data_IF_081952513121
#
_entry.id   IF_081952513121
#
_cell.length_a   1.000
_cell.length_b   1.000
_cell.length_c   1.000
_cell.angle_alpha   90.00
_cell.angle_beta   90.00
_cell.angle_gamma   90.00
#
_symmetry.space_group_name_H-M   'P 1'
#
loop_
_entity.id
_entity.type
_entity.pdbx_description
1 polymer ?
#
# COMPACT_ATOMS: atom_id res chain seq x y z
N UNK A 1 -16.11 11.45 9.08
CA UNK A 1 -15.92 11.45 8.30
C UNK A 1 -15.67 10.52 6.91
N UNK A 2 -15.77 8.93 7.52
CA UNK A 2 -16.04 7.72 6.60
C UNK A 2 -17.74 8.32 5.87
N UNK A 3 -18.87 8.15 6.74
CA UNK A 3 -20.14 8.25 6.25
C UNK A 3 -20.12 9.51 5.21
N UNK A 4 -19.31 10.18 5.11
CA UNK A 4 -19.12 11.56 4.04
C UNK A 4 -18.62 10.90 2.64
N UNK A 5 -18.11 10.10 2.72
CA UNK A 5 -17.14 9.46 1.65
C UNK A 5 -18.01 9.22 0.55
N UNK A 6 -18.99 8.08 0.59
CA UNK A 6 -19.88 7.32 -0.07
C UNK A 6 -21.10 8.28 0.09
N UNK A 7 -21.29 9.08 0.54
CA UNK A 7 -22.47 10.32 -0.02
C UNK A 7 -22.06 11.56 -0.95
N UNK A 8 -20.47 11.70 -0.46
CA UNK A 8 -20.32 12.75 -1.10
C UNK A 8 -19.77 12.12 -2.97
N UNK A 9 -19.31 10.78 -2.66
CA UNK A 9 -19.30 9.87 -4.06
C UNK A 9 -20.32 9.61 -4.82
N UNK A 10 -21.28 9.91 -4.65
CA UNK A 10 -22.82 9.71 -5.39
C UNK A 10 -23.13 11.23 -5.98
N UNK A 11 -22.05 12.54 -5.83
CA UNK A 11 -22.27 13.63 -6.33
C UNK A 11 -21.14 13.81 -7.46
N UNK A 12 -20.33 12.93 -7.52
CA UNK A 12 -18.77 12.72 -8.52
C UNK A 12 -19.68 12.30 -10.35
N UNK A 13 -19.13 13.01 -10.99
CA UNK A 13 -19.82 12.52 -12.17
C UNK A 13 -19.32 11.64 -12.87
N UNK A 14 -18.04 11.07 -12.66
CA UNK A 14 -17.34 10.19 -12.97
C UNK A 14 -16.07 9.49 -11.84
N UNK A 15 -16.62 8.32 -11.46
CA UNK A 15 -15.56 7.64 -10.86
C UNK A 15 -14.71 6.91 -11.53
N UNK A 16 -13.25 6.31 -12.13
CA UNK A 16 -12.48 5.53 -12.21
C UNK A 16 -11.91 4.86 -10.66
N UNK A 17 -11.82 3.58 -11.26
CA UNK A 17 -10.70 3.06 -10.32
C UNK A 17 -9.45 2.22 -11.18
N UNK A 18 -8.71 1.88 -10.31
CA UNK A 18 -7.54 0.87 -11.20
C UNK A 18 -7.46 0.25 -10.26
N UNK A 19 -7.99 -1.08 -10.35
CA UNK A 19 -7.45 -2.11 -8.96
C UNK A 19 -8.35 -3.91 -10.36
N UNK A 20 -7.55 -5.09 -9.04
CA UNK A 20 -7.47 -5.86 -9.62
C UNK A 20 -8.79 -7.04 -9.24
N UNK A 21 -9.39 -6.42 -8.65
CA UNK A 21 -10.24 -7.14 -7.54
C UNK A 21 -11.58 -5.92 -7.48
N UNK A 22 -12.59 -6.51 -6.84
CA UNK A 22 -13.94 -5.88 -7.05
C UNK A 22 -14.33 -5.67 -5.65
N UNK A 23 -13.81 -4.47 -4.84
CA UNK A 23 -13.96 -4.17 -3.72
C UNK A 23 -14.65 -2.73 -3.32
N UNK A 24 -15.13 -2.95 -1.91
CA UNK A 24 -16.58 -1.46 -1.71
C UNK A 24 -16.28 0.01 -2.66
N UNK A 25 -14.92 0.08 -2.95
CA UNK A 25 -14.67 1.15 -4.09
C UNK A 25 -14.73 1.14 -4.93
N UNK A 26 -14.56 0.23 -5.48
CA UNK A 26 -14.46 -0.40 -7.28
C UNK A 26 -16.01 -0.69 -7.56
N UNK A 27 -16.55 -1.19 -6.38
CA UNK A 27 -17.92 -1.63 -7.20
C UNK A 27 -18.74 0.18 -6.82
N UNK A 28 -18.65 1.02 -6.66
CA UNK A 28 -19.35 2.29 -6.54
C UNK A 28 -18.01 2.97 -8.02
N UNK A 29 -17.65 2.66 -8.98
CA UNK A 29 -16.85 3.03 -10.16
C UNK A 29 -17.91 3.01 -11.13
N UNK A 30 -17.66 4.05 -11.89
CA UNK A 30 -18.75 3.93 -13.21
C UNK A 30 -17.50 3.30 -14.27
N UNK A 31 -16.08 3.54 -14.16
CA UNK A 31 -15.42 2.60 -15.07
C UNK A 31 -13.92 2.37 -14.21
N UNK A 32 -13.93 0.57 -14.40
CA UNK A 32 -12.90 -0.10 -13.76
C UNK A 32 -12.06 -0.18 -15.10
N UNK A 33 -10.40 0.20 -14.34
CA UNK A 33 -9.01 -0.45 -15.13
C UNK A 33 -8.62 -1.61 -14.62
N UNK A 34 -8.39 -2.62 -14.95
CA UNK A 34 -8.02 -3.62 -14.44
C UNK A 34 -6.53 -3.43 -13.99
N UNK A 35 -5.80 -3.64 -13.00
CA UNK A 35 -4.13 -3.80 -12.72
C UNK A 35 -4.05 -4.78 -12.92
N UNK A 36 -2.73 -5.16 -13.38
CA UNK A 36 -1.68 -6.17 -13.22
C UNK A 36 -1.32 -6.36 -12.29
N UNK A 37 -1.10 -7.81 -11.62
CA UNK A 37 -0.17 -7.93 -10.50
C UNK A 37 1.07 -7.03 -10.51
N UNK A 38 1.24 -7.07 -9.21
CA UNK A 38 2.65 -6.27 -9.01
C UNK A 38 3.82 -7.61 -9.16
N UNK A 39 4.00 -8.86 -9.51
CA UNK A 39 4.42 -9.81 -10.28
C UNK A 39 4.83 -9.49 -11.77
N UNK A 40 3.76 -9.20 -12.02
CA UNK A 40 3.30 -9.37 -13.76
C UNK A 40 4.34 -7.64 -14.56
N UNK A 41 4.50 -6.76 -13.42
CA UNK A 41 4.56 -5.43 -13.63
C UNK A 41 6.50 -4.87 -13.39
N UNK A 42 6.45 -4.17 -14.41
CA UNK A 42 8.14 -3.38 -14.13
C UNK A 42 7.45 -2.48 -13.06
N UNK A 43 8.64 -2.07 -11.92
CA UNK A 43 8.17 -1.08 -10.85
C UNK A 43 9.73 -0.67 -10.36
N UNK A 44 9.57 0.50 -9.69
CA UNK A 44 10.49 1.28 -8.67
C UNK A 44 9.69 1.62 -7.77
N UNK A 45 11.08 1.55 -6.54
CA UNK A 45 10.02 1.67 -5.31
C UNK A 45 11.72 2.77 -4.33
N UNK A 46 10.96 3.90 -3.58
CA UNK A 46 12.07 3.99 -2.78
C UNK A 46 12.37 4.22 -1.70
N UNK A 47 12.35 2.89 -1.07
CA UNK A 47 11.74 2.32 0.56
C UNK A 47 12.62 3.42 1.53
N UNK A 48 12.11 3.58 2.51
CA UNK A 48 12.90 3.83 3.63
C UNK A 48 13.80 3.67 4.44
N UNK A 49 15.31 3.87 3.72
CA UNK A 49 16.39 3.53 3.88
C UNK A 49 17.23 3.34 5.78
N UNK A 50 16.19 3.74 6.67
CA UNK A 50 16.75 4.39 7.76
C UNK A 50 18.13 4.44 7.84
N UNK A 51 18.77 3.74 8.72
CA UNK A 51 20.12 4.00 8.98
C UNK A 51 21.28 3.74 7.86
N UNK A 52 20.44 3.05 6.64
CA UNK A 52 20.74 2.32 5.89
C UNK A 52 21.69 2.87 4.44
N UNK A 53 21.67 2.49 3.29
CA UNK A 53 22.20 3.33 2.39
C UNK A 53 20.98 4.39 1.74
N UNK A 54 21.03 4.92 1.17
CA UNK A 54 19.88 5.85 0.16
C UNK A 54 19.69 4.74 -0.60
N UNK A 55 18.50 4.40 -0.96
CA UNK A 55 18.46 3.17 -2.41
C UNK A 55 17.37 3.42 -3.41
N UNK A 56 17.29 2.66 -4.43
CA UNK A 56 16.33 2.66 -5.45
C UNK A 56 16.56 1.35 -5.94
N UNK A 57 14.90 0.62 -5.37
CA UNK A 57 14.48 -0.46 -5.92
C UNK A 57 14.11 -1.19 -7.01
N UNK A 58 14.25 -2.14 -7.83
CA UNK A 58 14.17 -2.24 -9.25
C UNK A 58 13.53 -3.33 -9.23
N UNK A 59 12.05 -3.31 -9.55
CA UNK A 59 10.84 -4.25 -9.74
C UNK A 59 10.76 -4.89 -11.07
N UNK A 60 11.06 -6.17 -11.23
CA UNK A 60 11.10 -6.94 -12.78
C UNK A 60 9.93 -7.89 -12.54
N UNK A 61 8.97 -8.03 -14.02
CA UNK A 61 8.05 -8.87 -13.94
C UNK A 61 8.69 -10.53 -13.80
N UNK A 62 8.18 -11.08 -13.05
CA UNK A 62 8.50 -12.51 -12.76
C UNK A 62 7.64 -13.38 -13.59
N UNK A 63 6.61 -13.08 -13.60
CA UNK A 63 5.47 -13.99 -14.83
C UNK A 63 5.21 -12.70 -15.73
N UNK A 64 5.04 -13.61 -17.11
CA UNK A 64 3.56 -12.64 -18.03
C UNK A 64 2.76 -12.35 -17.60
N UNK A 65 2.28 -11.07 -17.71
CA UNK A 65 0.77 -10.92 -17.47
C UNK A 65 0.01 -12.08 -17.82
N UNK A 66 -1.05 -12.62 -17.03
CA UNK A 66 -1.79 -13.56 -17.23
C UNK A 66 -2.96 -13.11 -18.11
N UNK A 67 -3.63 -11.99 -18.50
CA UNK A 67 -4.57 -11.23 -19.87
C UNK A 67 -3.87 -10.95 -20.80
N UNK A 68 -2.47 -11.04 -21.42
CA UNK A 68 -1.39 -10.67 -22.40
C UNK A 68 -2.76 -11.22 -23.53
N UNK A 69 -2.79 -12.39 -23.41
CA UNK A 69 -3.29 -13.41 -24.90
C UNK A 69 -4.75 -12.49 -25.13
N UNK A 70 -5.68 -11.32 -24.22
CA UNK A 70 -6.36 -10.88 -24.95
C UNK A 70 -6.03 -9.50 -26.09
N UNK A 71 -4.75 -9.30 -25.96
CA UNK A 71 -4.66 -8.30 -26.89
C UNK A 71 -4.43 -7.09 -26.21
N UNK A 72 -4.13 -6.41 -26.86
CA UNK A 72 -3.41 -4.55 -25.85
C UNK A 72 -4.49 -4.07 -25.34
N UNK A 73 -5.81 -4.44 -26.13
CA UNK A 73 -7.26 -3.67 -25.33
C UNK A 73 -7.84 -4.24 -24.50
N UNK A 74 -7.74 -5.52 -24.37
CA UNK A 74 -8.19 -6.38 -23.28
C UNK A 74 -7.62 -6.98 -22.57
N UNK A 75 -8.12 -7.19 -21.04
CA UNK A 75 -6.96 -7.00 -19.81
C UNK A 75 -6.57 -6.75 -19.08
N UNK A 76 -5.33 -6.71 -18.31
CA UNK A 76 -5.09 -5.72 -17.47
C UNK A 76 -3.71 -5.02 -17.61
N UNK A 77 -3.67 -4.09 -17.15
CA UNK A 77 -2.48 -2.98 -17.63
C UNK A 77 -1.77 -2.46 -16.60
N UNK A 78 -0.45 -2.35 -16.33
CA UNK A 78 0.31 -1.38 -15.37
C UNK A 78 -0.14 -0.28 -15.07
N UNK A 79 -0.51 0.42 -13.86
CA UNK A 79 -0.91 1.76 -13.51
C UNK A 79 -0.56 3.13 -14.54
N UNK A 80 1.12 3.13 -14.36
CA UNK A 80 1.83 4.15 -14.77
C UNK A 80 1.22 4.10 -16.52
N UNK A 81 1.51 2.76 -16.90
CA UNK A 81 1.20 2.61 -18.58
C UNK A 81 -0.06 3.21 -19.08
N UNK A 82 -1.50 2.95 -18.36
CA UNK A 82 -2.19 3.58 -18.21
C UNK A 82 -2.39 4.91 -18.09
N UNK A 83 -1.63 5.70 -17.24
CA UNK A 83 -1.56 7.13 -17.50
C UNK A 83 -0.76 7.58 -18.49
N UNK A 84 0.09 6.99 -19.09
CA UNK A 84 0.96 7.22 -19.57
C UNK A 84 -0.08 7.26 -21.35
N UNK A 85 -0.21 6.28 -21.41
CA UNK A 85 -1.45 6.18 -22.44
C UNK A 85 -2.30 7.02 -22.67
N UNK A 86 -3.29 7.52 -21.73
CA UNK A 86 -4.21 8.32 -21.49
C UNK A 86 -3.36 10.05 -21.97
N UNK A 87 -2.60 9.96 -21.69
CA UNK A 87 -1.88 11.34 -21.59
C UNK A 87 -1.25 11.66 -23.29
N UNK A 88 -1.22 10.58 -23.54
CA UNK A 88 -0.29 10.39 -25.22
C UNK A 88 -1.80 10.60 -26.28
N UNK A 89 -2.85 9.89 -25.95
CA UNK A 89 -4.37 10.24 -26.09
C UNK A 89 -5.02 11.35 -26.16
N UNK A 90 -4.07 12.47 -24.86
CA UNK A 90 -4.56 13.47 -24.97
C UNK A 90 -4.16 14.72 -25.49
N UNK A 91 -3.21 14.67 -25.64
CA UNK A 91 -1.95 15.06 -26.53
C UNK A 91 -1.11 15.85 -25.02
N UNK A 92 -1.17 15.08 -24.27
CA UNK A 92 -0.44 15.95 -22.75
C UNK A 92 1.29 15.53 -22.55
N UNK A 93 1.88 16.21 -22.60
CA UNK A 93 3.12 16.41 -22.30
C UNK A 93 3.33 16.02 -21.28
N UNK A 94 3.36 14.89 -20.67
CA UNK A 94 3.96 15.10 -18.60
C UNK A 94 5.57 15.21 -18.31
N UNK A 95 6.29 15.43 -19.07
CA UNK A 95 7.82 15.67 -19.36
C UNK A 95 8.38 14.78 -18.58
N UNK A 96 7.79 13.17 -19.05
CA UNK A 96 8.58 12.17 -19.06
C UNK A 96 9.65 11.19 -20.49
N UNK A 97 10.38 11.10 -19.96
CA UNK A 97 11.12 10.09 -20.97
C UNK A 97 11.10 8.98 -22.16
N UNK A 98 10.09 8.60 -21.46
CA UNK A 98 9.74 7.44 -22.45
C UNK A 98 7.83 7.05 -22.72
N UNK A 99 7.84 6.11 -23.32
CA UNK A 99 6.34 6.01 -24.08
C UNK A 99 5.55 5.04 -23.17
N UNK A 100 6.78 4.38 -22.27
CA UNK A 100 6.20 2.89 -21.31
C UNK A 100 6.80 2.99 -19.85
N UNK A 101 6.09 2.80 -19.20
CA UNK A 101 6.79 2.82 -17.98
C UNK A 101 7.72 2.35 -17.77
N UNK A 102 8.11 1.18 -18.41
CA UNK A 102 9.69 0.27 -18.37
C UNK A 102 10.72 1.10 -18.59
N UNK A 103 10.10 2.10 -19.85
CA UNK A 103 11.13 2.96 -20.60
C UNK A 103 11.78 4.09 -19.63
N UNK A 104 10.75 4.13 -18.97
CA UNK A 104 10.94 5.32 -17.97
C UNK A 104 12.00 5.26 -16.58
N UNK A 105 11.79 3.79 -16.53
CA UNK A 105 12.54 2.88 -15.27
C UNK A 105 13.94 2.70 -15.81
N UNK A 106 14.12 2.13 -16.89
CA UNK A 106 15.21 2.18 -17.82
C UNK A 106 16.38 3.65 -17.94
N UNK A 107 15.51 4.40 -18.24
CA UNK A 107 15.91 6.07 -18.63
C UNK A 107 16.06 6.60 -16.95
N UNK A 108 15.52 6.32 -15.85
CA UNK A 108 15.84 6.51 -14.33
C UNK A 108 17.01 5.76 -13.88
N UNK A 109 17.36 4.46 -14.69
CA UNK A 109 18.73 3.50 -14.43
C UNK A 109 19.89 4.28 -15.30
N UNK A 110 19.23 4.94 -16.43
CA UNK A 110 20.68 5.41 -17.29
C UNK A 110 21.22 6.16 -16.20
N UNK A 111 20.50 7.72 -15.53
CA UNK A 111 20.73 8.95 -14.77
C UNK A 111 21.56 8.03 -13.83
N UNK A 112 21.56 7.19 -12.84
CA UNK A 112 22.07 6.63 -12.34
C UNK A 112 23.40 5.95 -12.64
N UNK A 113 23.10 5.53 -13.52
CA UNK A 113 24.96 4.99 -14.34
C UNK A 113 25.30 5.85 -14.68
N UNK A 114 25.16 6.69 -15.17
CA UNK A 114 25.86 8.20 -15.41
C UNK A 114 26.30 9.28 -14.48
N UNK A 115 25.50 9.08 -13.24
CA UNK A 115 26.07 10.01 -11.99
C UNK A 115 27.48 9.35 -11.35
N UNK A 116 27.65 8.06 -11.75
CA UNK A 116 28.75 6.77 -11.28
C UNK A 116 28.53 6.42 -9.90
N UNK A 117 28.92 5.75 -9.92
CA UNK A 117 29.27 4.91 -8.37
C UNK A 117 28.17 4.33 -8.00
N UNK A 118 27.97 3.99 -6.60
CA UNK A 118 27.15 3.42 -5.75
C UNK A 118 27.38 1.74 -5.86
N UNK A 119 26.48 1.08 -5.63
CA UNK A 119 26.72 0.02 -5.31
C UNK A 119 27.00 -1.35 -6.54
N UNK A 120 27.03 -0.71 -7.59
CA UNK A 120 26.90 -1.27 -8.95
C UNK A 120 27.65 -0.60 -9.88
N UNK A 121 28.68 -0.93 -10.07
CA UNK A 121 29.89 -0.52 -11.25
C UNK A 121 29.76 -1.19 -12.24
N UNK A 122 30.20 -0.97 -13.63
CA UNK A 122 29.85 -1.67 -14.30
C UNK A 122 30.51 -0.69 -15.80
N UNK A 123 31.38 -1.12 -16.65
CA UNK A 123 32.16 -0.54 -18.28
C UNK A 123 30.99 -0.16 -19.24
N UNK A 124 29.80 -1.01 -19.30
CA UNK A 124 28.58 -0.38 -20.01
C UNK A 124 27.36 -0.59 -19.37
N UNK A 125 26.54 0.26 -19.62
CA UNK A 125 25.28 0.66 -19.51
C UNK A 125 24.26 -0.84 -19.09
N UNK A 126 24.54 -1.98 -20.04
CA UNK A 126 23.90 -2.84 -20.16
C UNK A 126 24.32 -3.79 -19.03
N UNK A 127 25.70 -3.61 -18.59
CA UNK A 127 26.83 -4.75 -17.26
C UNK A 127 25.87 -3.98 -16.28
N UNK A 128 25.50 -2.82 -16.04
CA UNK A 128 25.21 -2.06 -15.06
C UNK A 128 23.59 -1.91 -14.84
N UNK A 129 23.05 -2.31 -15.63
CA UNK A 129 21.57 -2.47 -15.79
C UNK A 129 21.09 -4.16 -14.99
N UNK A 130 21.75 -5.22 -15.95
CA UNK A 130 21.65 -6.55 -15.39
C UNK A 130 22.37 -6.58 -13.94
N UNK A 131 23.19 -5.73 -13.49
CA UNK A 131 23.52 -6.05 -12.25
C UNK A 131 23.13 -5.09 -10.78
N UNK A 132 22.18 -4.16 -11.26
CA UNK A 132 21.23 -3.67 -10.43
C UNK A 132 19.92 -4.79 -10.53
N UNK A 133 19.61 -5.10 -11.54
CA UNK A 133 18.05 -6.19 -11.73
C UNK A 133 18.43 -7.27 -11.05
N UNK A 134 19.71 -8.18 -11.25
CA UNK A 134 20.83 -9.04 -10.31
C UNK A 134 20.37 -8.86 -8.88
N UNK A 135 21.08 -7.90 -8.54
CA UNK A 135 20.67 -7.34 -6.68
C UNK A 135 19.23 -6.23 -6.30
N UNK A 136 18.55 -6.22 -7.03
CA UNK A 136 16.71 -5.64 -6.97
C UNK A 136 16.50 -4.19 -6.70
N UNK A 137 18.01 -3.76 -6.99
CA UNK A 137 18.10 -2.29 -6.52
C UNK A 137 19.69 -1.90 -7.10
N UNK A 138 19.65 0.02 -6.83
CA UNK A 138 20.70 0.33 -6.49
C UNK A 138 21.21 1.14 -5.35
N UNK A 139 22.28 1.17 -4.70
CA UNK A 139 22.26 1.71 -3.35
C UNK A 139 23.42 2.76 -3.69
N UNK A 140 23.48 3.98 -3.01
CA UNK A 140 24.26 5.03 -2.66
C UNK A 140 25.15 4.94 -1.37
N UNK A 141 26.46 4.36 -1.74
CA UNK A 141 27.27 3.80 -0.60
C UNK A 141 28.04 4.98 -0.03
N UNK A 142 27.79 6.06 -0.52
CA UNK A 142 27.95 7.13 0.36
C UNK A 142 27.26 7.71 0.77
N UNK A 143 26.34 8.27 0.93
CA UNK A 143 25.17 8.63 1.99
C UNK A 143 24.54 7.46 2.53
N UNK A 144 24.83 7.76 4.25
CA UNK A 144 23.96 7.13 5.60
C UNK A 144 23.07 7.94 5.92
N UNK A 145 22.07 7.14 6.75
CA UNK A 145 20.94 8.29 7.75
C UNK A 145 21.99 8.43 9.29
N UNK A 146 21.45 9.30 9.43
CA UNK A 146 21.84 9.51 10.59
C UNK A 146 21.66 8.18 11.65
N UNK A 147 22.74 8.08 12.69
CA UNK A 147 22.96 6.56 13.31
C UNK A 147 22.05 6.86 14.44
N UNK A 148 22.04 8.53 15.19
CA UNK A 148 21.45 8.92 16.22
C UNK A 148 20.01 9.73 15.73
N UNK A 149 19.23 9.92 16.21
CA UNK A 149 18.23 11.16 16.39
C UNK A 149 17.76 10.78 17.52
N UNK A 150 18.24 12.74 17.81
CA UNK A 150 17.50 12.87 19.68
C UNK A 150 15.47 13.16 19.00
N UNK A 151 15.33 12.57 19.50
CA UNK A 151 13.37 12.73 19.44
C UNK A 151 13.00 14.05 19.62
N UNK A 152 12.83 14.69 18.88
CA UNK A 152 11.61 16.46 19.30
C UNK A 152 11.15 15.74 20.40
N UNK A 153 11.51 16.50 21.67
CA UNK A 153 9.97 16.77 22.54
C UNK A 153 9.20 17.43 22.14
N UNK A 154 7.56 16.61 22.36
CA UNK A 154 6.33 17.11 22.03
C UNK A 154 6.00 18.70 23.83
N UNK A 155 6.99 19.40 23.25
CA UNK A 155 6.31 19.97 23.76
C UNK A 155 5.13 21.58 23.44
N UNK A 156 4.01 21.92 24.49
CA UNK A 156 3.26 22.15 23.77
C UNK A 156 2.36 21.58 22.79
N UNK A 157 1.99 20.30 22.92
CA UNK A 157 1.33 19.49 22.25
C UNK A 157 -0.07 18.66 23.29
N UNK A 158 -1.31 19.56 22.39
CA UNK A 158 -2.66 19.76 23.32
C UNK A 158 -2.72 17.76 23.51
N UNK A 159 -3.34 17.42 24.86
CA UNK A 159 -3.77 16.08 25.37
C UNK A 159 -4.69 16.04 23.98
N UNK A 160 -4.57 14.62 23.97
CA UNK A 160 -5.79 14.12 22.64
C UNK A 160 -7.09 14.04 23.22
N UNK A 161 -7.77 15.29 22.54
CA UNK A 161 -9.20 15.33 22.77
C UNK A 161 -10.00 13.99 22.24
N UNK A 162 -10.63 13.00 23.14
CA UNK A 162 -11.11 12.03 23.03
C UNK A 162 -12.40 12.45 22.60
N UNK A 163 -13.44 12.22 21.65
CA UNK A 163 -14.70 12.16 21.29
C UNK A 163 -15.77 11.62 21.84
N UNK A 164 -16.34 11.83 22.64
CA UNK A 164 -17.72 11.00 23.35
C UNK A 164 -17.93 11.27 24.39
N UNK A 165 -18.81 10.60 25.00
CA UNK A 165 -19.04 10.53 26.89
C UNK A 165 -19.12 9.42 26.78
N UNK A 166 -19.01 8.16 26.44
CA UNK A 166 -18.75 6.76 26.60
C UNK A 166 -18.25 6.58 27.93
N UNK A 167 -18.51 5.37 28.37
CA UNK A 167 -17.97 4.69 29.64
C UNK A 167 -16.33 4.77 29.13
N UNK A 168 -15.90 3.88 28.17
CA UNK A 168 -14.76 3.35 27.37
C UNK A 168 -14.37 3.96 26.29
N UNK A 169 -12.85 3.99 26.28
CA UNK A 169 -12.39 4.50 25.35
C UNK A 169 -12.10 3.37 23.97
N UNK A 170 -12.25 3.70 22.99
CA UNK A 170 -12.13 2.45 21.47
C UNK A 170 -10.56 3.01 20.87
N UNK A 171 -9.75 2.22 20.84
CA UNK A 171 -8.31 1.93 20.33
C UNK A 171 -7.98 0.92 19.35
N UNK A 172 -8.63 1.50 17.90
CA UNK A 172 -8.33 0.54 17.00
C UNK A 172 -7.18 -0.03 16.64
N UNK A 173 -6.82 -0.96 16.23
CA UNK A 173 -5.52 -1.73 16.44
C UNK A 173 -5.31 -2.56 14.61
N UNK A 174 -4.44 -2.15 14.22
CA UNK A 174 -3.84 -2.96 13.05
C UNK A 174 -3.54 -4.51 13.01
N UNK A 175 -4.80 -5.11 12.76
CA UNK A 175 -4.47 -7.18 12.54
C UNK A 175 -2.89 -7.07 12.03
N UNK A 176 -2.27 -7.93 12.76
CA UNK A 176 -0.69 -8.59 11.93
C UNK A 176 -0.93 -9.09 10.79
N UNK A 177 -1.94 -9.52 10.26
CA UNK A 177 -2.42 -10.92 9.34
C UNK A 177 -3.46 -9.39 8.32
N UNK A 178 -4.37 -8.97 8.95
CA UNK A 178 -5.54 -7.89 7.82
C UNK A 178 -4.67 -6.70 7.81
N UNK A 179 -4.20 -6.14 8.29
CA UNK A 179 -3.26 -4.41 8.32
C UNK A 179 -4.80 -3.40 8.24
N UNK A 180 -4.64 -3.18 6.89
CA UNK A 180 -5.72 -2.40 6.64
C UNK A 180 -6.77 -2.78 6.07
N UNK A 181 -7.01 -4.04 5.35
CA UNK A 181 -7.54 -4.76 4.89
C UNK A 181 -7.28 -5.22 3.63
N UNK A 182 -6.49 -4.67 2.94
CA UNK A 182 -5.66 -4.96 1.78
C UNK A 182 -5.54 -6.48 1.39
N UNK A 183 -5.17 -7.12 2.32
CA UNK A 183 -4.73 -8.74 2.64
C UNK A 183 -5.99 -9.55 2.52
N UNK A 184 -7.24 -8.81 3.16
CA UNK A 184 -8.53 -9.43 3.72
C UNK A 184 -9.05 -10.54 2.37
N UNK A 185 -8.77 -10.31 1.67
CA UNK A 185 -9.16 -11.45 0.39
C UNK A 185 -8.32 -12.60 0.49
N UNK A 186 -6.61 -12.53 1.14
CA UNK A 186 -6.26 -13.79 1.02
C UNK A 186 -6.61 -14.86 1.86
N UNK A 187 -6.88 -16.17 1.75
CA UNK A 187 -7.19 -17.29 2.32
C UNK A 187 -5.95 -17.34 3.52
N UNK A 188 -4.90 -17.36 2.97
CA UNK A 188 -3.80 -17.48 4.14
C UNK A 188 -3.73 -16.43 5.15
N UNK A 189 -4.00 -15.33 4.89
CA UNK A 189 -3.70 -13.58 5.45
C UNK A 189 -5.26 -14.16 6.56
N UNK A 190 -6.23 -14.37 6.38
CA UNK A 190 -7.58 -14.64 7.33
C UNK A 190 -7.08 -16.02 7.81
N UNK A 191 -6.44 -17.29 7.76
CA UNK A 191 -6.44 -18.05 8.67
C UNK A 191 -4.93 -18.10 9.40
N UNK A 192 -3.96 -16.77 9.12
CA UNK A 192 -3.05 -16.56 10.13
C UNK A 192 -3.35 -16.54 11.30
N UNK A 193 -3.10 -17.17 12.86
CA UNK A 193 -3.25 -16.45 14.19
C UNK A 193 -2.62 -15.62 14.58
N UNK A 194 -3.28 -14.81 14.92
CA UNK A 194 -3.28 -13.17 15.77
C UNK A 194 -2.01 -13.84 16.94
N UNK A 195 -0.71 -13.58 17.16
CA UNK A 195 0.16 -13.70 17.57
C UNK A 195 0.16 -13.76 19.43
N UNK A 196 -1.33 -13.04 20.00
CA UNK A 196 -1.49 -12.82 20.96
C UNK A 196 -2.84 -13.15 21.78
N UNK A 197 -3.80 -13.38 20.55
CA UNK A 197 -5.34 -14.06 20.84
C UNK A 197 -5.50 -15.29 20.25
N UNK A 198 -4.52 -15.79 19.40
CA UNK A 198 -4.59 -16.86 18.13
C UNK A 198 -5.67 -16.90 17.56
N UNK A 199 -6.61 -15.63 17.45
CA UNK A 199 -8.03 -15.56 16.57
C UNK A 199 -7.51 -15.84 15.06
N UNK A 200 -8.47 -16.22 14.54
CA UNK A 200 -8.43 -16.69 12.81
C UNK A 200 -10.13 -16.40 12.55
N UNK A 201 -9.80 -15.82 11.10
CA UNK A 201 -11.24 -15.60 10.18
C UNK A 201 -12.42 -14.66 11.16
N UNK A 202 -11.65 -14.10 12.23
CA UNK A 202 -12.60 -13.06 12.84
C UNK A 202 -12.04 -11.92 13.34
N UNK A 203 -13.00 -11.19 13.31
CA UNK A 203 -12.38 -9.49 14.39
C UNK A 203 -12.48 -9.64 15.98
N UNK A 204 -12.29 -9.39 16.65
CA UNK A 204 -12.31 -9.12 18.18
C UNK A 204 -11.96 -7.93 18.67
N UNK A 205 -12.94 -7.77 20.14
CA UNK A 205 -12.21 -7.15 20.30
C UNK A 205 -11.57 -7.27 22.31
N UNK A 206 -10.94 -6.57 22.25
CA UNK A 206 -10.04 -6.80 24.15
C UNK A 206 -10.57 -5.69 24.69
N UNK A 207 -10.42 -6.18 26.05
CA UNK A 207 -10.97 -5.61 27.67
C UNK A 207 -10.60 -6.30 28.66
N UNK A 208 -10.17 -4.78 29.31
CA UNK A 208 -9.42 -5.86 30.33
C UNK A 208 -10.22 -6.62 31.41
N UNK A 209 -9.68 -8.06 31.75
CA UNK A 209 -10.37 -8.74 32.30
C UNK A 209 -11.24 -8.89 33.62
N UNK A 210 -10.64 -7.72 34.71
CA UNK A 210 -11.42 -7.42 36.23
C UNK A 210 -12.77 -6.68 35.36
N UNK A 211 -12.79 -6.05 34.55
CA UNK A 211 -13.60 -5.45 33.94
C UNK A 211 -14.94 -6.16 33.50
N UNK A 212 -14.34 -6.90 32.57
CA UNK A 212 -14.91 -8.10 32.25
C UNK A 212 -15.55 -9.18 32.58
N UNK A 213 -15.12 -9.57 33.97
CA UNK A 213 -15.52 -10.16 35.16
C UNK A 213 -16.79 -9.95 35.67
N UNK A 214 -16.33 -8.16 36.19
CA UNK A 214 -17.45 -7.24 36.96
C UNK A 214 -18.91 -6.82 36.06
N UNK A 215 -18.69 -7.41 34.27
CA UNK A 215 -19.93 -6.98 33.60
C UNK A 215 -20.48 -8.60 33.46
N UNK A 216 -19.56 -9.35 33.63
CA UNK A 216 -20.24 -10.94 33.90
C UNK A 216 -20.16 -11.10 31.95
N UNK A 217 -19.06 -10.74 31.36
CA UNK A 217 -18.67 -10.62 29.58
C UNK A 217 -17.62 -11.98 29.89
N UNK A 218 -17.61 -12.80 28.77
CA UNK A 218 -16.75 -14.17 28.31
C UNK A 218 -16.30 -14.25 27.33
N UNK A 219 -15.53 -14.76 26.91
CA UNK A 219 -14.39 -15.04 25.56
C UNK A 219 -15.74 -15.91 24.61
N UNK A 220 -15.81 -15.33 23.56
CA UNK A 220 -16.83 -15.87 22.87
C UNK A 220 -18.67 -15.18 22.81
N UNK A 221 -18.42 -14.09 23.55
CA UNK A 221 -19.48 -13.17 23.56
C UNK A 221 -19.27 -12.47 22.43
N UNK A 222 -20.70 -12.27 21.64
CA UNK A 222 -20.64 -11.39 20.77
C UNK A 222 -21.12 -9.62 21.51
N UNK A 223 -20.07 -8.71 21.33
CA UNK A 223 -20.30 -7.08 22.14
C UNK A 223 -21.04 -6.28 21.04
N UNK A 224 -21.83 -5.75 21.32
CA UNK A 224 -22.23 -3.58 20.59
C UNK A 224 -21.27 -2.74 21.22
N UNK A 225 -20.63 -2.15 20.24
CA UNK A 225 -19.59 -1.34 21.08
C UNK A 225 -20.79 -0.09 19.98
N UNK A 226 -21.07 0.83 21.00
CA UNK A 226 -21.79 1.77 20.41
C UNK A 226 -21.48 3.35 20.54
N UNK A 227 -20.89 4.28 20.10
CA UNK A 227 -20.34 5.74 19.78
C UNK A 227 -21.53 6.47 19.58
N UNK A 228 -21.06 7.47 20.01
CA UNK A 228 -22.29 8.82 19.23
C UNK A 228 -21.91 8.49 17.56
N UNK A 229 -20.92 8.22 17.01
CA UNK A 229 -20.94 8.20 15.68
C UNK A 229 -21.23 7.22 14.79
N UNK A 230 -22.01 5.85 15.54
CA UNK A 230 -22.36 4.56 14.76
C UNK A 230 -21.71 3.37 16.17
N UNK A 231 -22.18 2.18 15.31
CA UNK A 231 -22.36 0.78 16.49
C UNK A 231 -21.61 -0.10 15.80
N UNK A 232 -20.46 -0.94 16.18
CA UNK A 232 -19.83 -2.13 15.63
C UNK A 232 -20.19 -3.62 16.33
N UNK A 233 -20.53 -4.45 15.92
CA UNK A 233 -20.81 -5.57 16.50
C UNK A 233 -19.22 -6.84 16.74
N UNK A 234 -18.91 -7.03 17.41
CA UNK A 234 -17.65 -7.95 17.45
C UNK A 234 -17.81 -8.86 18.39
N UNK A 235 -16.68 -9.78 18.01
CA UNK A 235 -16.24 -11.01 19.25
C UNK A 235 -15.20 -10.56 20.72
#
# INVERSE_FOLDING_TARGET
EVAAFKSRSANIPLIVSFSGMMDDTTSMADLILPENNYLEDWGTDVPLAGVGYQTIGFQQPVVRPFFENRGVNLGTRNFADVLLTTSQVMEKNLGLSGDTFKEIIVDGAKQLYELGGGSVNASSFEAFWNGVLQRGGWWDTKVKGPVSVTPARLDGVPAPVISGNGEFFLQPFASASLLDGRSAFLPWMQAMPDPISTATWQTWVEINHRVAEERGIKEGDVIEISSSRGTITAL
#
